data_IF_757617961269
#
_entry.id   IF_757617961269
#
_cell.length_a   1.000
_cell.length_b   1.000
_cell.length_c   1.000
_cell.angle_alpha   90.00
_cell.angle_beta   90.00
_cell.angle_gamma   90.00
#
_symmetry.space_group_name_H-M   'P 1'
#
loop_
_entity.id
_entity.type
_entity.pdbx_description
1 polymer ?
#
# COMPACT_ATOMS: atom_id res chain seq x y z
N UNK A 1 15.09 22.43 40.79
CA UNK A 1 14.31 23.00 39.59
C UNK A 1 13.64 22.02 38.35
N UNK A 2 12.99 21.75 38.14
CA UNK A 2 11.87 21.30 36.40
C UNK A 2 12.61 20.37 35.90
N UNK A 3 12.36 19.19 36.71
CA UNK A 3 12.40 17.60 35.96
C UNK A 3 11.62 18.21 34.54
N UNK A 4 12.66 17.85 33.30
CA UNK A 4 12.32 18.19 31.80
C UNK A 4 11.28 17.85 31.34
N UNK A 5 9.78 18.27 31.41
CA UNK A 5 9.06 17.96 30.89
C UNK A 5 9.01 17.87 29.21
N UNK A 6 9.66 17.20 28.61
CA UNK A 6 10.13 17.54 27.10
C UNK A 6 9.28 15.91 26.58
N UNK A 7 8.77 14.87 27.00
CA UNK A 7 8.02 13.82 26.79
C UNK A 7 6.85 13.95 25.43
N UNK A 8 6.29 15.12 25.43
CA UNK A 8 5.86 15.05 24.74
C UNK A 8 5.08 15.46 23.45
N UNK A 9 6.73 16.02 23.03
CA UNK A 9 7.14 16.27 21.69
C UNK A 9 7.62 15.65 20.54
N UNK A 10 8.22 14.34 21.28
CA UNK A 10 8.75 13.00 20.53
C UNK A 10 7.80 12.34 20.17
N UNK A 11 6.49 12.38 20.36
CA UNK A 11 5.62 11.09 20.06
C UNK A 11 4.38 11.35 18.84
N UNK A 12 5.02 13.69 18.65
CA UNK A 12 3.89 13.99 17.35
C UNK A 12 4.72 13.92 16.05
N UNK A 13 5.93 13.77 15.99
CA UNK A 13 6.75 13.46 14.99
C UNK A 13 6.71 11.73 14.15
N UNK A 14 6.45 10.78 14.88
CA UNK A 14 6.25 9.71 14.12
C UNK A 14 5.03 9.70 12.90
N UNK A 15 4.26 10.35 12.28
CA UNK A 15 3.51 10.05 11.47
C UNK A 15 4.30 10.29 10.12
N UNK A 16 5.28 10.53 9.82
CA UNK A 16 5.84 11.11 8.34
C UNK A 16 6.28 9.91 7.90
N UNK A 17 5.86 8.80 7.67
CA UNK A 17 6.33 7.63 6.79
C UNK A 17 6.04 7.96 5.11
N UNK A 18 6.89 9.02 4.82
CA UNK A 18 7.00 8.53 3.48
C UNK A 18 7.36 7.48 2.94
N UNK A 19 6.67 6.53 1.99
CA UNK A 19 7.25 5.57 1.43
C UNK A 19 8.90 6.07 0.71
N UNK A 20 10.10 5.50 1.11
CA UNK A 20 10.71 5.63 0.21
C UNK A 20 11.70 4.64 -0.73
N UNK A 21 12.15 4.84 -1.73
CA UNK A 21 12.51 3.70 -2.61
C UNK A 21 13.34 2.83 -1.97
N UNK A 22 13.42 1.69 -2.39
CA UNK A 22 14.34 0.61 -2.03
C UNK A 22 15.74 0.55 -2.57
N UNK A 23 17.03 0.82 -1.57
CA UNK A 23 18.13 1.38 -1.80
C UNK A 23 18.66 0.41 -3.25
N UNK A 24 17.92 -0.57 -3.80
CA UNK A 24 18.55 -1.66 -5.00
C UNK A 24 17.72 -0.46 -6.13
N UNK A 25 16.75 -0.19 -6.32
CA UNK A 25 15.82 0.72 -7.63
C UNK A 25 16.22 1.85 -7.18
N UNK A 26 16.81 2.64 -6.52
CA UNK A 26 17.38 3.96 -5.98
C UNK A 26 18.56 3.68 -6.78
N UNK A 27 19.87 2.68 -6.39
CA UNK A 27 20.78 2.57 -7.62
C UNK A 27 20.98 2.69 -9.06
N UNK A 28 19.37 1.81 -9.55
CA UNK A 28 18.96 1.76 -10.98
C UNK A 28 18.58 2.65 -11.75
N UNK A 29 18.31 3.74 -10.54
CA UNK A 29 17.82 4.79 -11.48
C UNK A 29 18.51 5.71 -11.12
N UNK A 30 19.33 5.95 -10.16
CA UNK A 30 21.00 6.71 -10.21
C UNK A 30 21.61 6.14 -11.34
N UNK A 31 21.73 5.06 -11.82
CA UNK A 31 22.65 4.96 -12.99
C UNK A 31 22.27 4.86 -14.56
N UNK A 32 21.13 5.79 -14.53
CA UNK A 32 20.37 5.90 -15.71
C UNK A 32 20.40 7.68 -15.95
N UNK A 33 21.09 8.40 -14.53
CA UNK A 33 21.51 9.61 -14.99
C UNK A 33 22.97 9.57 -15.82
N UNK A 34 22.92 10.20 -17.02
CA UNK A 34 23.91 10.66 -17.67
C UNK A 34 23.64 9.55 -18.85
N UNK A 35 22.66 8.64 -19.19
CA UNK A 35 22.59 7.75 -20.33
C UNK A 35 21.48 8.32 -21.14
N UNK A 36 21.40 7.77 -22.16
CA UNK A 36 20.49 8.06 -23.62
C UNK A 36 19.27 7.81 -23.35
N UNK A 37 18.15 8.87 -24.04
CA UNK A 37 16.51 8.26 -24.05
C UNK A 37 15.96 6.51 -24.15
N UNK A 38 17.16 6.14 -24.99
CA UNK A 38 17.34 4.91 -26.00
C UNK A 38 17.60 3.81 -24.62
N UNK A 39 18.36 4.14 -23.87
CA UNK A 39 19.07 3.34 -22.93
C UNK A 39 17.44 3.25 -21.79
N UNK A 40 17.30 4.46 -21.24
CA UNK A 40 15.67 4.08 -20.88
C UNK A 40 14.73 3.27 -21.28
N UNK A 41 14.59 3.70 -22.71
CA UNK A 41 13.60 2.61 -23.09
C UNK A 41 13.85 1.37 -23.26
N UNK A 42 15.02 1.04 -23.23
CA UNK A 42 15.37 -0.41 -23.21
C UNK A 42 15.38 -1.24 -21.65
N UNK A 43 15.51 0.28 -21.19
CA UNK A 43 15.78 -0.78 -19.60
C UNK A 43 14.11 -0.68 -18.53
N UNK A 44 13.23 0.20 -19.17
CA UNK A 44 12.01 0.61 -18.45
C UNK A 44 10.94 0.37 -19.66
N UNK A 45 10.96 0.09 -20.75
CA UNK A 45 10.22 0.13 -22.10
C UNK A 45 9.81 1.44 -22.30
N UNK A 46 8.87 1.56 -23.06
CA UNK A 46 8.13 2.74 -23.60
C UNK A 46 7.06 3.38 -22.32
N UNK A 47 7.51 4.91 -22.02
CA UNK A 47 6.95 5.76 -21.17
C UNK A 47 5.42 5.79 -21.08
N UNK A 48 4.79 5.66 -19.85
CA UNK A 48 3.09 5.78 -20.20
C UNK A 48 2.79 7.34 -20.02
N UNK A 49 3.59 7.63 -20.60
CA UNK A 49 3.07 9.27 -20.22
C UNK A 49 4.99 10.10 -20.73
N UNK A 50 4.35 10.88 -21.56
CA UNK A 50 5.60 11.76 -22.12
C UNK A 50 5.14 13.41 -21.88
N UNK A 51 5.97 14.38 -21.59
CA UNK A 51 5.95 15.47 -21.46
C UNK A 51 6.97 16.20 -21.61
N UNK A 52 6.77 17.55 -22.35
CA UNK A 52 7.77 18.62 -22.47
C UNK A 52 7.95 19.62 -22.64
N UNK A 53 8.89 20.50 -21.63
CA UNK A 53 8.70 21.64 -21.00
C UNK A 53 9.82 22.57 -20.74
N UNK A 54 10.55 23.95 -21.50
CA UNK A 54 11.35 24.16 -21.38
C UNK A 54 12.52 23.86 -21.71
N UNK A 55 12.51 23.59 -22.87
CA UNK A 55 13.82 22.41 -23.96
C UNK A 55 14.00 21.18 -22.54
N UNK A 56 13.04 20.28 -21.91
CA UNK A 56 13.70 19.22 -21.15
C UNK A 56 12.25 18.20 -21.95
N UNK A 57 12.39 17.20 -21.86
CA UNK A 57 11.94 15.95 -21.77
C UNK A 57 11.87 15.35 -20.67
N UNK A 58 10.19 14.92 -20.31
CA UNK A 58 9.83 13.68 -19.24
C UNK A 58 9.29 12.88 -19.34
N UNK A 59 9.93 11.46 -19.08
CA UNK A 59 9.33 10.47 -19.40
C UNK A 59 8.75 9.74 -18.28
N UNK A 60 7.04 9.79 -17.86
CA UNK A 60 6.70 9.08 -16.79
C UNK A 60 6.39 7.79 -16.86
N UNK A 61 6.78 6.72 -16.01
CA UNK A 61 5.94 5.24 -15.54
C UNK A 61 5.34 5.36 -14.75
N UNK A 62 4.35 5.27 -14.85
CA UNK A 62 3.45 4.95 -13.83
C UNK A 62 2.99 3.32 -13.38
N UNK A 63 3.48 2.66 -12.08
CA UNK A 63 3.11 1.72 -11.79
C UNK A 63 2.06 1.59 -10.54
N UNK A 64 0.58 1.09 -10.66
CA UNK A 64 -0.37 0.90 -9.69
C UNK A 64 -0.28 -0.31 -9.30
N UNK A 65 -0.23 -0.37 -7.85
CA UNK A 65 -0.63 -2.08 -7.07
C UNK A 65 -2.22 -2.26 -6.80
N UNK A 66 -2.87 -2.96 -6.28
CA UNK A 66 -3.26 -3.36 -5.61
C UNK A 66 -3.51 -4.44 -4.74
N UNK A 67 -3.59 -4.28 -3.94
CA UNK A 67 -3.68 -4.86 -2.54
C UNK A 67 -4.72 -5.32 -1.68
N UNK A 68 -5.26 -6.65 -1.42
CA UNK A 68 -6.47 -7.04 -0.80
C UNK A 68 -5.94 -7.59 0.42
N UNK A 69 -6.73 -6.76 1.81
CA UNK A 69 -6.51 -7.26 2.77
C UNK A 69 -7.71 -7.71 3.67
N UNK A 70 -7.61 -9.21 3.41
CA UNK A 70 -8.83 -10.11 3.67
C UNK A 70 -9.41 -9.70 5.36
N UNK A 71 -10.48 -9.45 5.26
CA UNK A 71 -10.86 -8.70 6.73
C UNK A 71 -11.28 -10.28 7.68
N UNK A 72 -10.53 -10.11 8.90
CA UNK A 72 -10.60 -10.80 9.98
C UNK A 72 -11.97 -11.30 10.50
N UNK A 73 -12.75 -12.69 10.41
CA UNK A 73 -14.03 -12.57 11.07
C UNK A 73 -13.60 -12.94 12.26
N UNK A 74 -14.47 -11.81 13.18
CA UNK A 74 -14.44 -11.83 14.50
C UNK A 74 -14.48 -13.51 15.06
N UNK A 75 -13.31 -14.01 15.95
CA UNK A 75 -13.52 -15.15 16.57
C UNK A 75 -14.78 -14.61 18.06
N UNK A 76 -15.63 -14.80 17.87
CA UNK A 76 -16.15 -14.43 19.13
C UNK A 76 -15.94 -15.87 19.85
N UNK A 77 -15.56 -15.05 21.76
CA UNK A 77 -15.52 -16.20 22.54
C UNK A 77 -16.82 -16.03 23.50
N UNK A 78 -17.90 -16.83 22.67
CA UNK A 78 -19.24 -17.04 23.33
C UNK A 78 -18.62 -18.09 24.65
N UNK A 79 -18.84 -16.98 25.65
CA UNK A 79 -19.13 -17.95 27.09
C UNK A 79 -20.39 -18.76 26.70
N UNK A 80 -19.97 -20.08 26.25
CA UNK A 80 -21.23 -21.25 26.41
C UNK A 80 -20.58 -21.74 25.20
N UNK A 81 -20.27 -22.91 25.48
CA UNK A 81 -19.69 -24.36 24.38
C UNK A 81 -19.02 -23.82 23.13
N UNK A 82 -18.17 -24.69 23.39
CA UNK A 82 -16.78 -25.85 23.87
C UNK A 82 -15.86 -25.96 23.14
N UNK A 83 -14.76 -26.27 23.49
CA UNK A 83 -13.16 -26.36 22.65
C UNK A 83 -13.93 -27.87 22.22
N UNK A 84 -13.49 -27.87 20.75
CA UNK A 84 -13.97 -29.73 20.18
C UNK A 84 -12.99 -30.39 20.67
N UNK A 85 -13.50 -31.20 21.49
CA UNK A 85 -13.75 -32.29 21.87
C UNK A 85 -15.04 -32.45 22.84
N UNK A 86 -16.06 -33.04 21.88
CA UNK A 86 -17.72 -32.95 22.53
C UNK A 86 -18.54 -33.53 21.61
N UNK A 87 -18.24 -34.83 21.33
CA UNK A 87 -19.57 -35.38 20.55
C UNK A 87 -21.07 -34.81 20.26
N UNK A 88 -21.82 -34.36 19.32
CA UNK A 88 -22.81 -34.24 18.90
C UNK A 88 -23.63 -34.47 18.19
N UNK A 89 -23.89 -36.13 17.67
CA UNK A 89 -25.06 -36.45 16.73
C UNK A 89 -26.29 -35.78 16.51
N UNK A 90 -26.30 -35.26 14.84
CA UNK A 90 -27.82 -35.19 14.12
C UNK A 90 -28.09 -34.01 13.96
N UNK A 91 -27.97 -33.59 12.95
CA UNK A 91 -28.44 -32.44 12.23
C UNK A 91 -28.14 -31.66 10.57
N UNK A 92 -29.05 -32.87 9.62
CA UNK A 92 -29.11 -32.69 8.70
C UNK A 92 -30.71 -31.81 8.46
N UNK A 93 -30.36 -30.68 8.17
CA UNK A 93 -31.89 -29.41 7.95
C UNK A 93 -31.08 -28.52 7.15
N UNK A 94 -31.52 -28.67 5.40
CA UNK A 94 -31.54 -27.66 5.09
C UNK A 94 -32.17 -26.16 5.15
N UNK A 95 -31.79 -25.33 4.70
CA UNK A 95 -32.20 -23.71 4.68
C UNK A 95 -32.04 -22.53 3.60
N UNK A 96 -32.37 -23.01 2.56
CA UNK A 96 -32.65 -21.50 2.02
C UNK A 96 -32.99 -20.28 2.85
N UNK A 97 -32.42 -19.40 2.92
CA UNK A 97 -33.36 -18.39 3.80
C UNK A 97 -32.26 -17.11 3.85
N UNK A 98 -32.53 -15.99 3.06
CA UNK A 98 -31.84 -14.71 2.95
C UNK A 98 -32.90 -13.91 3.96
N UNK A 99 -32.06 -13.38 4.64
CA UNK A 99 -33.20 -12.14 5.69
C UNK A 99 -32.16 -11.54 6.58
N UNK A 100 -31.67 -10.20 6.07
CA UNK A 100 -31.50 -8.83 6.59
C UNK A 100 -31.52 -9.12 8.05
N UNK A 101 -30.34 -8.20 8.92
CA UNK A 101 -30.58 -7.09 9.78
C UNK A 101 -30.51 -8.01 11.29
N UNK A 102 -28.98 -8.10 11.85
CA UNK A 102 -28.66 -8.31 13.15
C UNK A 102 -27.89 -7.46 13.66
N UNK A 103 -28.80 -6.18 14.14
CA UNK A 103 -28.19 -5.21 15.30
C UNK A 103 -27.93 -6.03 16.49
N UNK A 104 -27.30 -6.54 16.86
CA UNK A 104 -27.26 -7.75 17.84
C UNK A 104 -25.89 -7.67 18.68
N UNK A 105 -26.35 -6.31 19.63
CA UNK A 105 -25.29 -5.71 20.68
C UNK A 105 -24.39 -7.30 21.66
N UNK A 106 -23.35 -8.38 20.81
CA UNK A 106 -22.68 -8.58 21.26
C UNK A 106 -20.95 -8.22 21.97
N UNK A 107 -20.59 -8.10 22.61
CA UNK A 107 -19.42 -8.02 23.36
C UNK A 107 -18.59 -9.42 23.08
N UNK A 108 -18.28 -9.78 22.08
CA UNK A 108 -17.43 -10.59 21.17
C UNK A 108 -17.83 -11.13 20.17
N UNK A 109 -16.96 -10.02 18.92
CA UNK A 109 -16.71 -10.40 17.66
C UNK A 109 -16.31 -9.11 16.34
N UNK A 110 -15.15 -8.43 17.07
CA UNK A 110 -14.32 -7.38 16.59
C UNK A 110 -13.68 -8.19 15.61
N UNK A 111 -14.29 -7.79 14.26
CA UNK A 111 -13.88 -8.44 12.91
C UNK A 111 -13.99 -7.41 12.17
N UNK A 112 -12.78 -7.18 11.60
CA UNK A 112 -12.27 -5.95 10.43
C UNK A 112 -12.96 -6.19 9.26
N UNK A 113 -13.68 -5.80 8.40
CA UNK A 113 -14.35 -6.03 7.08
C UNK A 113 -13.10 -5.98 5.89
N UNK A 114 -13.17 -6.91 4.90
CA UNK A 114 -12.11 -7.13 4.03
C UNK A 114 -11.86 -5.34 3.40
N UNK A 115 -10.91 -5.09 3.18
CA UNK A 115 -10.30 -3.74 1.97
C UNK A 115 -9.68 -4.34 1.27
N UNK A 116 -10.10 -3.47 0.20
CA UNK A 116 -8.93 -3.29 -1.03
C UNK A 116 -8.22 -1.54 -0.55
N UNK A 117 -7.05 -1.69 -1.13
CA UNK A 117 -6.35 -0.63 -1.29
C UNK A 117 -5.62 -0.56 -2.42
N UNK A 118 -4.95 0.85 -2.95
CA UNK A 118 -4.76 0.82 -4.16
C UNK A 118 -3.31 2.20 -4.07
N UNK A 119 -2.57 1.85 -4.06
CA UNK A 119 -1.05 2.21 -4.64
C UNK A 119 -0.34 3.16 -5.79
N UNK A 120 0.00 3.81 -5.78
CA UNK A 120 0.54 4.40 -6.86
C UNK A 120 1.74 5.06 -6.96
N UNK A 121 2.57 4.24 -7.68
CA UNK A 121 4.32 4.89 -8.36
C UNK A 121 4.77 5.59 -9.26
N UNK A 122 5.19 6.75 -9.31
CA UNK A 122 5.26 6.83 -10.58
C UNK A 122 6.91 7.64 -10.34
N UNK A 123 8.01 7.31 -11.29
CA UNK A 123 8.72 7.21 -11.91
C UNK A 123 8.93 8.29 -12.93
N UNK A 124 9.44 9.86 -12.76
CA UNK A 124 9.81 10.50 -13.76
C UNK A 124 11.26 10.65 -14.22
N UNK A 125 11.77 10.09 -15.34
CA UNK A 125 13.40 10.83 -16.27
C UNK A 125 13.00 12.15 -16.73
N UNK A 126 14.21 13.04 -16.45
CA UNK A 126 13.95 14.36 -17.02
C UNK A 126 15.55 14.29 -17.87
N UNK A 127 15.05 14.59 -19.21
CA UNK A 127 16.12 14.26 -20.17
C UNK A 127 16.19 15.85 -20.84
N UNK A 128 17.77 16.19 -20.93
CA UNK A 128 17.81 17.65 -21.94
C UNK A 128 18.91 16.89 -23.24
N UNK A 129 18.68 17.29 -23.85
CA UNK A 129 19.51 17.01 -25.36
C UNK A 129 19.56 15.54 -25.62
N UNK A 130 18.15 14.68 -25.28
CA UNK A 130 18.46 13.52 -25.33
C UNK A 130 19.22 12.45 -24.49
N UNK A 131 19.67 12.92 -23.02
CA UNK A 131 20.03 12.47 -22.30
C UNK A 131 19.42 12.65 -20.89
N UNK A 132 19.11 11.84 -20.11
CA UNK A 132 18.73 11.86 -18.10
C UNK A 132 19.57 13.17 -17.46
N UNK A 133 19.04 13.84 -17.44
CA UNK A 133 19.85 14.51 -16.19
C UNK A 133 19.49 14.22 -14.68
N UNK A 134 18.10 14.33 -14.38
CA UNK A 134 17.88 13.34 -13.03
C UNK A 134 16.53 12.80 -12.96
N UNK A 135 16.36 12.03 -12.42
CA UNK A 135 14.92 11.63 -12.28
C UNK A 135 14.27 11.98 -10.85
N UNK A 136 12.80 11.86 -10.73
CA UNK A 136 12.11 11.77 -9.24
C UNK A 136 10.72 10.52 -9.16
N UNK A 137 10.70 10.64 -7.84
CA UNK A 137 9.73 9.20 -7.72
C UNK A 137 8.58 10.38 -6.77
N UNK A 138 6.96 10.29 -7.32
CA UNK A 138 5.82 10.81 -6.46
C UNK A 138 5.07 9.67 -6.35
N UNK A 139 4.21 9.41 -5.60
CA UNK A 139 3.28 8.61 -5.18
C UNK A 139 2.87 8.09 -3.58
N UNK A 140 2.18 7.04 -3.39
CA UNK A 140 2.21 6.67 -2.04
C UNK A 140 2.72 5.20 -2.05
N UNK A 141 3.00 4.44 -3.49
CA UNK A 141 3.59 3.38 -3.26
C UNK A 141 5.05 3.53 -4.13
N UNK A 142 5.46 4.88 -3.52
CA UNK A 142 7.04 5.17 -3.80
C UNK A 142 7.21 5.74 -2.43
#
# INVERSE_FOLDING_TARGET
MKRARFLPFVALLAFTACDVPTVQQKKVLDSMVGRTDVDVLRTFGVPSRTYQASGHDFLAYIDNETNYSPGTGGWGWGWGGGPGWGGGWGGWGGGWGGGWGGWGGGWGGGGFPPTYYSTTCQTTFELTNGRVIGWTMRGDGC
#
